data_IF_057433978090
#
_entry.id   IF_057433978090
#
_cell.length_a   1.000
_cell.length_b   1.000
_cell.length_c   1.000
_cell.angle_alpha   90.00
_cell.angle_beta   90.00
_cell.angle_gamma   90.00
#
_symmetry.space_group_name_H-M   'P 1'
#
loop_
_entity.id
_entity.type
_entity.pdbx_description
1 polymer ?
#
# COMPACT_ATOMS: atom_id res chain seq x y z
N UNK A 1 8.84 17.51 41.45
CA UNK A 1 8.82 18.05 40.46
C UNK A 1 9.69 17.90 39.60
N UNK A 2 11.35 17.65 39.81
CA UNK A 2 12.24 17.31 38.81
C UNK A 2 12.32 16.30 38.57
N UNK A 3 12.15 14.86 39.17
CA UNK A 3 11.62 14.14 38.61
C UNK A 3 10.57 13.15 37.66
N UNK A 4 9.68 14.34 37.47
CA UNK A 4 8.75 14.51 35.88
C UNK A 4 9.30 15.24 35.13
N UNK A 5 10.15 16.11 34.76
CA UNK A 5 10.64 16.59 33.87
C UNK A 5 11.69 15.99 33.35
N UNK A 6 12.42 14.64 33.94
CA UNK A 6 13.28 13.66 33.46
C UNK A 6 12.78 12.56 32.48
N UNK A 7 11.37 12.43 33.05
CA UNK A 7 10.34 10.88 32.42
C UNK A 7 9.82 11.23 31.31
N UNK A 8 9.33 12.40 30.98
CA UNK A 8 8.79 13.06 29.20
C UNK A 8 9.60 12.40 28.49
N UNK A 9 10.97 13.57 28.61
CA UNK A 9 11.65 12.84 27.14
C UNK A 9 11.98 11.32 27.03
N UNK A 10 12.32 10.61 27.96
CA UNK A 10 11.94 9.06 27.82
C UNK A 10 10.98 8.16 27.36
N UNK A 11 10.08 8.70 27.67
CA UNK A 11 8.47 7.89 27.21
C UNK A 11 8.25 8.64 25.98
N UNK A 12 8.67 9.78 25.33
CA UNK A 12 8.66 10.16 24.18
C UNK A 12 9.47 9.14 23.49
N UNK A 13 10.92 9.42 24.00
CA UNK A 13 11.86 8.60 22.95
C UNK A 13 11.53 7.24 22.66
N UNK A 14 11.04 6.32 23.73
CA UNK A 14 10.57 4.88 23.72
C UNK A 14 9.35 4.77 22.68
N UNK A 15 8.46 6.22 22.66
CA UNK A 15 6.64 6.02 21.89
C UNK A 15 7.67 6.14 20.47
N UNK A 16 8.61 7.00 19.86
CA UNK A 16 9.58 7.20 18.86
C UNK A 16 9.80 5.64 18.23
N UNK A 17 11.25 5.24 19.63
CA UNK A 17 11.35 3.81 19.26
C UNK A 17 10.34 2.97 18.76
N UNK A 18 9.49 2.19 19.33
CA UNK A 18 8.13 1.75 19.11
C UNK A 18 7.39 1.93 17.66
N UNK A 19 7.42 3.25 17.25
CA UNK A 19 6.84 3.45 15.78
C UNK A 19 7.81 2.92 14.80
N UNK A 20 8.78 3.42 15.14
CA UNK A 20 10.26 3.09 14.30
C UNK A 20 10.11 1.35 13.75
N UNK A 21 10.20 1.16 15.26
CA UNK A 21 9.99 -0.67 14.91
C UNK A 21 9.00 -1.21 14.47
N UNK A 22 8.22 -0.64 14.48
CA UNK A 22 6.51 -1.13 14.08
C UNK A 22 6.89 -1.20 12.59
N UNK A 23 7.13 0.52 11.99
CA UNK A 23 7.35 0.80 10.39
C UNK A 23 8.09 -0.11 10.06
N UNK A 24 9.54 -0.98 10.37
CA UNK A 24 10.51 -1.16 10.31
C UNK A 24 9.98 -3.10 9.72
N UNK A 25 8.96 -3.36 10.50
CA UNK A 25 8.75 -4.82 10.39
C UNK A 25 7.29 -5.47 9.08
N UNK A 26 8.36 -5.95 8.46
CA UNK A 26 7.26 -6.23 6.91
C UNK A 26 5.97 -7.47 7.55
N UNK A 27 4.71 -7.15 7.37
CA UNK A 27 3.88 -7.85 7.67
C UNK A 27 3.71 -9.48 6.62
N UNK A 28 3.18 -10.11 7.19
CA UNK A 28 2.81 -11.09 6.44
C UNK A 28 1.90 -10.75 5.08
N UNK A 29 1.79 -11.27 4.08
CA UNK A 29 1.23 -10.27 2.78
C UNK A 29 1.03 -11.19 1.93
N UNK A 30 0.15 -11.80 0.47
CA UNK A 30 -0.01 -12.38 -0.38
C UNK A 30 -1.20 -12.38 -0.74
N UNK A 31 -1.44 -13.60 -1.47
CA UNK A 31 -3.21 -13.40 -1.88
C UNK A 31 -2.77 -15.15 -1.18
N UNK A 32 -4.37 -15.31 -0.57
CA UNK A 32 -4.91 -16.93 -0.13
C UNK A 32 -6.07 -16.66 -0.52
N UNK A 33 -6.51 -17.55 -1.10
CA UNK A 33 -7.54 -18.31 -1.72
C UNK A 33 -8.30 -17.08 -2.56
N UNK A 34 -7.31 -16.69 -3.35
CA UNK A 34 -7.93 -15.27 -4.49
C UNK A 34 -8.20 -14.03 -3.82
N UNK A 35 -7.64 -13.89 -2.16
CA UNK A 35 -7.75 -12.82 -1.56
C UNK A 35 -6.49 -11.97 -1.19
N UNK A 36 -6.52 -10.83 -1.06
CA UNK A 36 -5.84 -9.91 -0.52
C UNK A 36 -5.38 -9.87 1.06
N UNK A 37 -4.66 -9.79 2.10
CA UNK A 37 -4.69 -9.76 3.04
C UNK A 37 -6.08 -8.75 3.55
N UNK A 38 -7.25 -8.77 4.55
CA UNK A 38 -8.17 -8.09 4.87
C UNK A 38 -7.66 -6.62 5.35
N UNK A 39 -8.54 -5.70 5.42
CA UNK A 39 -8.14 -4.58 5.84
C UNK A 39 -8.15 -4.57 7.55
N UNK A 40 -7.39 -4.20 8.52
CA UNK A 40 -7.36 -3.79 9.68
C UNK A 40 -9.02 -3.30 10.44
N UNK A 41 -8.40 -2.47 11.52
CA UNK A 41 -9.17 -1.22 12.41
C UNK A 41 -8.98 -0.22 12.22
N UNK A 42 -7.93 0.31 11.70
CA UNK A 42 -7.34 1.40 12.08
C UNK A 42 -7.61 2.18 10.05
N UNK A 43 -7.74 3.30 10.12
CA UNK A 43 -8.44 4.18 9.11
C UNK A 43 -7.37 4.80 7.89
N UNK A 44 -6.43 3.60 7.91
CA UNK A 44 -5.04 3.62 7.58
C UNK A 44 -4.66 2.58 6.32
N UNK A 45 -5.92 1.75 5.44
CA UNK A 45 -5.31 1.35 4.75
C UNK A 45 -6.89 1.25 3.49
N UNK A 46 -6.42 0.65 2.78
CA UNK A 46 -7.81 0.35 2.08
C UNK A 46 -7.52 -0.90 1.39
N UNK A 47 -8.65 -1.28 0.31
CA UNK A 47 -8.73 -2.49 -0.52
C UNK A 47 -9.63 -2.78 -1.40
N UNK A 48 -9.88 -3.22 -3.04
CA UNK A 48 -10.78 -3.36 -3.36
C UNK A 48 -11.43 -5.06 -2.86
N UNK A 49 -11.16 -5.39 -1.94
CA UNK A 49 -12.02 -6.27 -1.42
C UNK A 49 -12.18 -6.09 0.01
N UNK A 50 -12.40 -5.39 0.42
CA UNK A 50 -12.87 -4.35 1.38
C UNK A 50 -14.50 -4.76 1.68
N UNK A 51 -14.93 -4.72 2.90
CA UNK A 51 -16.42 -5.05 3.00
C UNK A 51 -16.83 -3.35 3.97
N UNK A 52 -15.91 -2.72 4.31
CA UNK A 52 -16.12 -1.52 4.67
C UNK A 52 -16.00 -0.35 3.50
N UNK A 53 -17.09 0.01 3.70
CA UNK A 53 -17.16 1.26 2.72
C UNK A 53 -16.12 2.57 2.44
N UNK A 54 -15.90 2.73 3.57
CA UNK A 54 -14.50 3.52 3.95
C UNK A 54 -12.89 3.49 3.43
N UNK A 55 -12.75 2.49 2.94
CA UNK A 55 -11.97 1.88 3.38
C UNK A 55 -12.17 0.55 1.79
N UNK A 56 -13.13 0.86 1.01
CA UNK A 56 -13.00 0.35 -0.24
C UNK A 56 -12.67 1.14 -1.55
N UNK A 57 -12.09 0.26 -2.49
CA UNK A 57 -11.71 0.97 -3.61
C UNK A 57 -12.15 -0.05 -4.65
N UNK A 58 -12.25 1.18 -5.46
CA UNK A 58 -12.58 -0.12 -6.61
C UNK A 58 -11.77 -0.78 -7.61
N UNK A 59 -11.92 -2.27 -8.04
CA UNK A 59 -10.57 -3.07 -8.81
C UNK A 59 -10.36 -2.09 -9.97
N UNK A 60 -8.99 -2.54 -10.58
CA UNK A 60 -8.40 -1.65 -11.89
C UNK A 60 -9.31 -3.18 -12.32
N UNK A 61 -9.57 -2.77 -14.10
CA UNK A 61 -9.95 -3.84 -15.08
C UNK A 61 -8.42 -4.22 -15.55
N UNK A 62 -8.35 -5.59 -16.02
CA UNK A 62 -6.97 -5.85 -16.63
C UNK A 62 -7.39 -4.98 -18.19
N UNK A 63 -5.67 -5.18 -18.40
CA UNK A 63 -5.84 -5.07 -19.77
C UNK A 63 -5.43 -6.02 -21.04
N UNK A 64 -5.35 -5.81 -22.02
CA UNK A 64 -5.81 -6.63 -23.18
C UNK A 64 -5.15 -7.99 -22.95
N UNK A 65 -4.02 -8.46 -21.85
CA UNK A 65 -3.06 -9.49 -21.74
C UNK A 65 -2.86 -9.69 -20.27
N UNK A 66 -2.27 -10.11 -19.67
CA UNK A 66 -1.89 -10.80 -17.96
C UNK A 66 -0.44 -9.77 -18.47
N UNK A 67 0.32 -9.92 -19.46
CA UNK A 67 1.50 -9.06 -20.17
C UNK A 67 1.42 -7.39 -19.64
N UNK A 68 0.41 -7.18 -20.78
CA UNK A 68 -0.29 -5.68 -20.67
C UNK A 68 -0.34 -4.99 -19.09
N UNK A 69 -1.27 -5.94 -18.32
CA UNK A 69 -1.77 -5.60 -17.05
C UNK A 69 -0.35 -5.81 -16.31
N UNK A 70 0.02 -6.46 -15.91
CA UNK A 70 1.91 -6.37 -15.05
C UNK A 70 2.79 -5.18 -15.62
N UNK A 71 2.78 -4.97 -17.12
CA UNK A 71 3.86 -3.92 -17.62
C UNK A 71 2.90 -2.34 -17.09
N UNK A 72 1.47 -2.13 -17.63
CA UNK A 72 0.72 -1.05 -17.08
C UNK A 72 1.02 -1.13 -15.29
N UNK A 73 0.80 -2.17 -14.51
CA UNK A 73 1.61 -2.09 -13.26
C UNK A 73 2.23 -1.49 -12.74
N UNK A 74 3.52 -2.31 -13.31
CA UNK A 74 5.15 -1.27 -13.09
C UNK A 74 4.95 0.19 -13.56
N UNK A 75 4.56 0.35 -14.54
CA UNK A 75 4.67 1.86 -15.12
C UNK A 75 3.98 2.65 -14.24
N UNK A 76 2.92 2.32 -13.90
CA UNK A 76 2.38 2.83 -13.10
C UNK A 76 3.04 3.14 -11.10
N UNK A 77 3.54 2.25 -10.86
CA UNK A 77 4.52 1.70 -9.55
C UNK A 77 5.82 3.40 -9.97
N UNK A 78 6.66 2.94 -11.10
CA UNK A 78 7.32 3.53 -11.15
C UNK A 78 7.37 5.10 -11.68
N UNK A 79 6.48 5.50 -12.31
CA UNK A 79 5.80 7.05 -12.25
C UNK A 79 5.16 7.59 -11.14
N UNK A 80 4.55 6.84 -9.84
CA UNK A 80 4.45 7.72 -8.48
C UNK A 80 5.69 8.08 -8.27
N UNK A 81 6.82 6.95 -8.41
CA UNK A 81 8.11 7.58 -7.69
C UNK A 81 7.68 6.64 -6.02
N UNK A 82 9.37 6.64 -5.60
CA UNK A 82 9.03 6.56 -3.85
C UNK A 82 8.85 4.86 -3.80
N UNK A 83 8.75 4.00 -4.28
CA UNK A 83 8.68 2.95 -4.28
C UNK A 83 9.49 1.71 -4.56
N UNK A 84 10.17 0.34 -3.58
CA UNK A 84 10.70 -0.74 -3.76
C UNK A 84 9.72 -1.81 -4.19
N UNK A 85 9.90 -2.68 -5.34
CA UNK A 85 9.31 -4.15 -5.25
C UNK A 85 9.84 -4.79 -4.83
N UNK A 86 9.30 -5.57 -3.64
CA UNK A 86 9.46 -6.87 -3.18
C UNK A 86 9.34 -7.63 -3.58
N UNK A 87 8.49 -8.33 -3.93
CA UNK A 87 7.43 -9.32 -4.77
C UNK A 87 7.18 -8.84 -6.34
N UNK A 88 7.84 -9.59 -7.31
CA UNK A 88 6.98 -9.93 -8.25
C UNK A 88 7.07 -11.15 -8.70
N UNK A 89 5.78 -11.55 -8.91
CA UNK A 89 5.47 -12.74 -9.34
C UNK A 89 4.53 -12.47 -10.55
N UNK A 90 4.19 -13.72 -11.21
CA UNK A 90 2.88 -13.79 -12.97
C UNK A 90 1.90 -12.66 -12.19
N UNK A 91 1.00 -13.16 -11.40
CA UNK A 91 -0.42 -12.62 -10.79
C UNK A 91 -0.23 -12.16 -9.63
N UNK A 92 1.01 -11.69 -9.05
CA UNK A 92 0.79 -10.79 -8.10
C UNK A 92 2.13 -9.98 -7.72
N UNK A 93 1.89 -8.76 -7.65
CA UNK A 93 3.20 -7.71 -6.97
C UNK A 93 2.82 -7.12 -6.06
N UNK A 94 4.13 -6.88 -5.21
CA UNK A 94 4.20 -6.40 -3.76
C UNK A 94 5.28 -5.12 -3.50
N UNK A 95 5.09 -3.74 -3.52
CA UNK A 95 5.86 -2.69 -3.17
C UNK A 95 5.31 -2.06 -2.03
N UNK A 96 6.51 -1.61 -1.57
CA UNK A 96 6.93 -0.54 -0.38
C UNK A 96 6.70 0.66 -0.82
N UNK A 97 6.39 1.60 -0.26
CA UNK A 97 5.96 2.77 -0.60
C UNK A 97 6.48 3.56 0.47
N UNK A 98 7.82 4.77 0.47
CA UNK A 98 8.15 5.35 1.78
C UNK A 98 7.44 6.96 2.02
N UNK A 99 6.97 7.18 2.59
CA UNK A 99 6.01 8.35 2.90
C UNK A 99 7.23 9.25 2.81
N UNK A 100 7.33 10.85 2.48
CA UNK A 100 8.27 11.93 2.19
C UNK A 100 8.74 12.45 3.71
N UNK A 101 7.69 12.60 4.71
CA UNK A 101 7.55 13.62 5.90
C UNK A 101 8.00 12.56 6.71
N UNK A 102 7.31 11.82 7.27
CA UNK A 102 7.19 10.89 8.23
C UNK A 102 8.20 9.29 8.20
N UNK A 103 8.40 9.31 7.06
CA UNK A 103 8.82 8.12 6.67
C UNK A 103 8.29 6.56 6.73
N UNK A 104 7.37 6.68 7.21
CA UNK A 104 5.68 5.63 7.15
C UNK A 104 6.04 4.63 5.85
N UNK A 105 6.17 3.23 6.08
CA UNK A 105 6.34 2.66 4.90
C UNK A 105 5.05 2.05 4.44
N UNK A 106 4.25 2.36 3.49
CA UNK A 106 3.11 1.78 2.93
C UNK A 106 2.97 0.14 2.29
N UNK A 107 2.77 -0.55 2.79
CA UNK A 107 2.36 -2.17 1.93
C UNK A 107 1.71 -1.81 0.67
N UNK A 108 1.65 -2.22 -0.65
CA UNK A 108 0.54 -1.86 -1.63
C UNK A 108 1.02 -3.14 -2.09
N UNK A 109 0.21 -4.16 -2.78
CA UNK A 109 -0.27 -5.25 -3.37
C UNK A 109 -1.56 -4.93 -4.80
N UNK A 110 -0.98 -5.77 -5.40
CA UNK A 110 -1.66 -5.81 -6.75
C UNK A 110 -2.03 -7.98 -6.91
N UNK A 111 -2.96 -7.62 -7.02
CA UNK A 111 -3.41 -9.36 -7.28
C UNK A 111 -4.51 -9.32 -8.69
N UNK A 112 -4.04 -10.12 -9.49
CA UNK A 112 -4.12 -10.41 -11.09
C UNK A 112 -5.33 -11.27 -10.90
N UNK A 113 -6.23 -10.93 -10.83
CA UNK A 113 -7.81 -11.94 -11.17
C UNK A 113 -7.64 -12.30 -12.64
N UNK A 114 -7.09 -12.90 -13.16
CA UNK A 114 -7.42 -13.31 -14.61
C UNK A 114 -8.72 -14.11 -14.80
N UNK A 115 -9.14 -14.68 -13.77
CA UNK A 115 -10.98 -15.53 -13.97
C UNK A 115 -12.05 -14.42 -14.19
N UNK A 116 -11.56 -13.15 -13.07
CA UNK A 116 -12.71 -12.50 -13.42
C UNK A 116 -12.33 -11.39 -14.22
N UNK A 117 -11.07 -11.06 -14.60
CA UNK A 117 -10.20 -10.16 -15.52
C UNK A 117 -10.14 -8.66 -15.03
N UNK A 118 -9.79 -8.95 -13.60
CA UNK A 118 -9.66 -7.74 -12.55
C UNK A 118 -8.27 -7.54 -11.96
N UNK A 119 -8.24 -6.36 -11.68
CA UNK A 119 -6.78 -5.95 -10.41
C UNK A 119 -7.35 -6.01 -9.31
N UNK A 120 -7.25 -6.97 -8.26
CA UNK A 120 -7.33 -6.62 -6.93
C UNK A 120 -6.34 -5.52 -6.16
N UNK A 121 -6.71 -4.66 -5.47
CA UNK A 121 -5.77 -3.45 -4.97
C UNK A 121 -5.84 -3.58 -3.31
N UNK A 122 -4.35 -3.71 -2.88
CA UNK A 122 -4.45 -3.23 -0.78
C UNK A 122 -3.33 -1.96 -1.07
N UNK A 123 -3.79 -1.26 -0.61
CA UNK A 123 -2.45 -0.21 -0.07
C UNK A 123 -2.73 -0.23 2.02
N UNK A 124 -1.63 -0.20 2.60
CA UNK A 124 -2.06 -0.13 3.96
C UNK A 124 -0.61 0.74 4.44
N UNK A 125 -0.76 1.37 5.86
CA UNK A 125 0.57 1.38 6.54
C UNK A 125 1.20 1.01 7.34
N UNK A 126 2.43 0.53 7.74
CA UNK A 126 2.61 -0.54 8.77
C UNK A 126 2.69 0.28 10.17
N UNK A 127 3.09 1.56 10.52
CA UNK A 127 2.56 2.02 11.64
C UNK A 127 1.72 3.14 11.26
N UNK A 128 1.43 3.74 12.55
CA UNK A 128 0.61 5.17 12.64
C UNK A 128 -1.00 4.10 13.17
N UNK A 129 -1.67 5.90 13.00
CA UNK A 129 -2.69 5.50 13.61
C UNK A 129 -3.83 5.49 12.02
N UNK A 130 -3.70 7.20 11.60
CA UNK A 130 -4.37 7.46 10.67
C UNK A 130 -3.34 7.93 9.72
N UNK A 131 -3.69 7.89 8.44
CA UNK A 131 -2.33 8.23 7.20
C UNK A 131 -2.86 9.31 6.68
N UNK A 132 -4.26 10.39 7.24
CA UNK A 132 -5.03 11.09 6.81
C UNK A 132 -5.32 10.62 5.29
N UNK A 133 -5.95 9.41 4.46
CA UNK A 133 -6.31 9.29 3.41
C UNK A 133 -5.00 8.89 2.41
N UNK A 134 -3.60 9.02 3.10
CA UNK A 134 -2.71 8.74 1.75
C UNK A 134 -2.99 7.49 1.10
N UNK A 135 -3.28 6.57 1.78
CA UNK A 135 -3.55 4.98 0.75
C UNK A 135 -4.86 5.07 -0.06
N UNK A 136 -5.71 5.82 -0.13
CA UNK A 136 -6.61 5.83 -1.16
C UNK A 136 -5.94 7.60 -2.47
N UNK A 137 -5.45 8.28 -1.95
CA UNK A 137 -4.70 9.18 -2.58
C UNK A 137 -3.50 8.37 -3.61
N UNK A 138 -2.74 7.93 -2.94
CA UNK A 138 -1.99 6.72 -4.02
C UNK A 138 -2.95 5.40 -4.59
N UNK A 139 -3.89 5.23 -4.38
CA UNK A 139 -4.74 3.74 -5.25
C UNK A 139 -5.13 4.76 -6.54
N UNK A 140 -5.75 6.00 -6.38
CA UNK A 140 -6.29 6.74 -7.47
C UNK A 140 -5.39 7.73 -8.22
N UNK A 141 -4.61 7.95 -7.49
CA UNK A 141 -3.15 8.03 -8.71
C UNK A 141 -2.64 6.93 -9.44
N UNK A 142 -2.22 5.55 -8.57
CA UNK A 142 -1.99 4.59 -9.39
C UNK A 142 -2.64 4.27 -9.94
N UNK A 143 -4.35 4.49 -10.08
CA UNK A 143 -5.37 4.23 -10.74
C UNK A 143 -5.31 4.59 -12.02
N UNK A 144 -5.17 6.61 -11.90
CA UNK A 144 -5.18 7.26 -13.29
C UNK A 144 -3.74 6.94 -14.36
N UNK A 145 -2.56 6.53 -13.34
CA UNK A 145 -1.24 6.22 -13.99
C UNK A 145 -1.21 4.89 -15.20
N UNK A 146 -2.45 4.05 -14.14
CA UNK A 146 -2.71 2.74 -14.56
C UNK A 146 -3.23 2.53 -16.11
N UNK A 147 -4.68 3.06 -16.21
CA UNK A 147 -5.40 3.75 -17.31
C UNK A 147 -4.52 4.08 -18.24
N UNK A 148 -3.71 5.25 -17.75
CA UNK A 148 -3.33 6.02 -18.81
C UNK A 148 -1.70 5.59 -19.59
N UNK A 149 -1.72 3.75 -19.07
CA UNK A 149 -0.81 3.04 -20.05
C UNK A 149 -1.23 2.56 -20.97
N UNK A 150 -0.53 2.59 -22.41
CA UNK A 150 0.52 2.55 -22.67
C UNK A 150 1.22 4.34 -22.88
N UNK A 151 -0.05 4.85 -23.16
CA UNK A 151 0.56 6.49 -23.21
C UNK A 151 1.75 7.24 -21.86
N UNK A 152 2.51 7.24 -21.47
CA UNK A 152 2.86 7.55 -20.64
C UNK A 152 4.66 6.50 -20.57
N UNK A 153 4.80 5.15 -20.91
CA UNK A 153 5.37 4.25 -20.55
C UNK A 153 6.84 5.42 -21.70
N UNK A 154 7.61 6.02 -20.81
CA UNK A 154 8.86 6.45 -21.65
C UNK A 154 10.29 5.57 -20.58
#
# INVERSE_FOLDING_TARGET
MKKFLLALPLVLAAAFAFIYWQNSQAPALGVVDGKLKPTGDKPNDVSSQSTDEDKRVDPLPMKNSLEDTRAAIFAAIENYAGATIMVDQPRYIYAVFTTPLMKYNDDVEFYIDTTQSLVHFRSASRAGYSDRGLNRQRYEALDELYRSWPLYSQ
#
